data_IF_439108933942
#
_entry.id   IF_439108933942
#
_cell.length_a   1.000
_cell.length_b   1.000
_cell.length_c   1.000
_cell.angle_alpha   90.00
_cell.angle_beta   90.00
_cell.angle_gamma   90.00
#
_symmetry.space_group_name_H-M   'P 1'
#
loop_
_entity.id
_entity.type
_entity.pdbx_description
1 polymer ?
#
# COMPACT_ATOMS: atom_id res chain seq x y z
N UNK A 1 -10.17 -14.40 -2.80
CA UNK A 1 -8.85 -13.65 -2.55
C UNK A 1 -8.52 -12.03 -2.72
N UNK A 2 -8.65 -11.40 -1.53
CA UNK A 2 -8.19 -9.95 -1.71
C UNK A 2 -6.80 -9.50 -1.67
N UNK A 3 -7.02 -8.06 -2.18
CA UNK A 3 -5.26 -7.16 -1.81
C UNK A 3 -5.91 -6.44 -0.82
N UNK A 4 -4.94 -6.18 0.04
CA UNK A 4 -4.95 -5.06 0.90
C UNK A 4 -3.52 -4.40 0.81
N UNK A 5 -3.56 -3.52 0.48
CA UNK A 5 -2.59 -1.98 -0.03
C UNK A 5 -3.09 -0.62 0.14
N UNK A 6 -2.80 -0.01 1.35
CA UNK A 6 -2.70 0.80 2.30
C UNK A 6 -1.65 1.92 1.84
N UNK A 7 -1.83 2.93 1.33
CA UNK A 7 -0.81 3.62 1.03
C UNK A 7 -1.35 4.57 2.18
N UNK A 8 -0.27 5.17 2.97
CA UNK A 8 -0.19 6.05 4.02
C UNK A 8 0.95 7.82 3.29
N UNK A 9 0.27 8.68 3.55
CA UNK A 9 0.71 9.54 2.73
C UNK A 9 1.13 10.94 3.70
N UNK A 10 2.19 11.47 3.79
CA UNK A 10 2.61 12.85 4.53
C UNK A 10 2.38 13.96 3.40
N UNK A 11 1.07 14.14 3.22
CA UNK A 11 0.60 15.17 2.88
C UNK A 11 -0.72 15.06 2.86
N UNK A 12 -1.70 15.59 2.42
CA UNK A 12 -3.30 15.62 1.63
C UNK A 12 -3.60 14.15 1.18
N UNK A 13 -4.70 13.54 1.13
CA UNK A 13 -5.47 12.83 0.43
C UNK A 13 -5.30 12.79 -0.69
N UNK A 14 -5.31 13.94 -1.59
CA UNK A 14 -5.62 14.45 -2.83
C UNK A 14 -4.09 13.85 -3.72
N UNK A 15 -4.60 13.11 -5.01
CA UNK A 15 -3.71 12.68 -5.92
C UNK A 15 -3.92 12.95 -7.18
N UNK A 16 -3.17 13.29 -7.69
CA UNK A 16 -2.61 13.68 -9.08
C UNK A 16 -2.17 12.30 -10.08
N UNK A 17 -2.35 12.12 -11.29
CA UNK A 17 -2.00 11.23 -12.23
C UNK A 17 -1.27 12.52 -13.51
N UNK A 18 -0.05 11.90 -13.40
CA UNK A 18 0.87 12.78 -14.00
C UNK A 18 0.98 12.41 -15.49
N UNK A 19 1.65 13.55 -16.36
CA UNK A 19 1.52 13.20 -17.86
C UNK A 19 1.87 12.04 -18.73
N UNK A 20 2.30 11.06 -18.20
CA UNK A 20 2.57 9.55 -18.60
C UNK A 20 1.70 9.20 -18.10
N UNK A 21 0.31 9.10 -17.78
CA UNK A 21 -0.53 8.85 -17.68
C UNK A 21 -0.98 7.31 -16.99
N UNK A 22 0.18 7.20 -15.53
CA UNK A 22 0.58 6.36 -14.43
C UNK A 22 1.07 5.85 -13.79
N UNK A 23 1.96 7.27 -13.56
CA UNK A 23 2.39 7.70 -12.13
C UNK A 23 1.29 8.58 -11.27
N UNK A 24 1.06 8.13 -10.07
CA UNK A 24 0.45 8.49 -8.79
C UNK A 24 1.54 9.38 -8.35
N UNK A 25 0.83 10.85 -8.14
CA UNK A 25 1.61 11.88 -7.03
C UNK A 25 0.82 12.30 -6.09
N UNK A 26 1.19 12.74 -4.77
CA UNK A 26 0.50 13.63 -4.03
C UNK A 26 0.57 15.09 -4.65
N UNK A 27 -0.70 15.66 -4.40
CA UNK A 27 -0.60 16.92 -5.24
C UNK A 27 0.45 18.06 -4.54
N UNK A 28 1.41 17.80 -3.61
CA UNK A 28 2.35 18.80 -2.98
C UNK A 28 3.73 18.11 -3.08
N UNK A 29 3.30 16.87 -3.67
CA UNK A 29 4.75 15.85 -4.20
C UNK A 29 5.05 15.69 -2.81
N UNK A 30 4.61 15.72 -0.89
CA UNK A 30 4.83 15.09 -0.09
C UNK A 30 5.18 13.22 -0.31
N UNK A 31 6.00 12.49 0.80
CA UNK A 31 6.49 11.09 0.82
C UNK A 31 4.83 10.48 0.84
N UNK A 32 5.20 9.05 0.34
CA UNK A 32 4.39 8.10 0.44
C UNK A 32 4.91 6.91 0.68
N UNK A 33 4.09 5.75 1.20
CA UNK A 33 4.59 4.71 1.54
C UNK A 33 3.48 3.67 1.33
N UNK A 34 3.77 2.43 0.75
CA UNK A 34 2.59 1.77 0.99
C UNK A 34 3.09 -0.07 1.34
N UNK A 35 2.15 -0.81 2.05
CA UNK A 35 2.32 -2.35 1.93
C UNK A 35 1.36 -2.59 1.48
N UNK A 36 1.69 -4.02 0.59
CA UNK A 36 0.73 -4.90 -0.05
C UNK A 36 0.40 -6.28 0.90
N UNK A 37 -0.36 -6.46 0.71
CA UNK A 37 -1.28 -8.63 1.50
C UNK A 37 -2.01 -8.99 0.49
N UNK A 38 -1.66 -10.49 0.18
CA UNK A 38 -2.76 -11.46 -0.59
C UNK A 38 -3.57 -11.57 0.86
N UNK A 39 -4.81 -11.81 1.05
CA UNK A 39 -5.75 -12.10 1.74
C UNK A 39 -6.82 -13.44 1.47
N UNK A 40 -6.61 -14.47 1.59
CA UNK A 40 -8.03 -15.37 1.61
C UNK A 40 -8.38 -14.84 2.92
N UNK A 41 -10.12 -14.68 2.62
CA UNK A 41 -10.45 -14.55 3.52
C UNK A 41 -11.10 -16.07 4.26
N UNK A 42 -11.26 -16.70 5.36
CA UNK A 42 -11.66 -17.41 5.96
C UNK A 42 -12.54 -17.23 7.09
N UNK A 43 -13.55 -18.56 7.64
CA UNK A 43 -14.68 -18.38 8.58
C UNK A 43 -13.92 -17.48 9.86
N UNK A 44 -12.71 -18.46 10.16
CA UNK A 44 -12.23 -18.10 11.94
C UNK A 44 -11.00 -16.84 11.50
N UNK A 45 -9.83 -17.25 10.96
CA UNK A 45 -8.83 -16.47 10.46
C UNK A 45 -8.26 -16.21 8.81
N UNK A 46 -7.94 -14.98 8.45
CA UNK A 46 -7.99 -15.26 7.17
C UNK A 46 -6.30 -16.02 6.59
N UNK A 47 -6.05 -16.37 5.80
CA UNK A 47 -4.66 -16.46 5.40
C UNK A 47 -4.17 -15.24 4.47
N UNK A 48 -2.62 -14.85 5.11
CA UNK A 48 -1.94 -14.08 4.30
C UNK A 48 -0.94 -15.11 3.13
N UNK A 49 -0.83 -14.74 1.97
CA UNK A 49 -0.39 -15.32 1.19
C UNK A 49 1.17 -14.46 0.74
N UNK A 50 1.40 -13.52 0.93
CA UNK A 50 2.75 -12.83 0.90
C UNK A 50 3.20 -12.10 2.57
N UNK A 51 3.27 -12.78 2.88
CA UNK A 51 3.48 -12.63 4.70
C UNK A 51 5.52 -12.03 4.72
N UNK A 52 5.44 -10.98 5.23
CA UNK A 52 6.70 -9.70 5.46
C UNK A 52 6.74 -9.66 6.86
N UNK A 53 5.27 -9.71 7.34
CA UNK A 53 5.73 -9.41 9.13
C UNK A 53 7.09 -9.39 10.03
N UNK A 54 7.44 -10.72 9.35
CA UNK A 54 8.98 -11.14 10.02
C UNK A 54 10.24 -10.72 9.58
N UNK A 55 10.12 -9.70 8.56
CA UNK A 55 10.88 -9.14 7.82
C UNK A 55 11.81 -8.23 8.79
N UNK A 56 13.32 -8.08 8.77
CA UNK A 56 13.93 -7.04 9.40
C UNK A 56 13.92 -5.74 8.67
N UNK A 57 13.56 -4.72 9.61
CA UNK A 57 13.79 -3.04 9.41
C UNK A 57 15.19 -2.87 9.39
N UNK A 58 15.67 -2.38 8.12
CA UNK A 58 16.76 -1.39 8.20
C UNK A 58 16.14 0.11 8.25
N UNK A 59 16.98 0.92 9.01
CA UNK A 59 17.47 2.21 9.00
C UNK A 59 18.14 3.16 8.32
#
# INVERSE_FOLDING_TARGET
>A
VICVECQVVNDTDDIQIDKDGWSARTIHMGNSVMFEYMVIVRKDTPTVLTDTFNWETVA
#
